data_IF_012432813267
#
_entry.id   IF_012432813267
#
_cell.length_a   1.000
_cell.length_b   1.000
_cell.length_c   1.000
_cell.angle_alpha   90.00
_cell.angle_beta   90.00
_cell.angle_gamma   90.00
#
_symmetry.space_group_name_H-M   'P 1'
#
loop_
_entity.id
_entity.type
_entity.pdbx_description
1 polymer ?
#
# COMPACT_ATOMS: atom_id res chain seq x y z
N UNK A 1 8.19 -9.99 -13.01
CA UNK A 1 7.05 -10.14 -12.91
C UNK A 1 6.93 -8.32 -13.24
N UNK A 2 6.09 -7.92 -14.05
CA UNK A 2 5.95 -6.51 -13.97
C UNK A 2 4.77 -5.84 -13.50
N UNK A 3 4.48 -5.98 -12.41
CA UNK A 3 3.76 -5.48 -11.79
C UNK A 3 3.99 -3.98 -11.46
N UNK A 4 3.42 -2.95 -12.71
CA UNK A 4 3.22 -1.64 -12.48
C UNK A 4 2.13 -1.71 -12.07
N UNK A 5 1.85 -0.22 -10.84
CA UNK A 5 0.87 0.40 -10.12
C UNK A 5 0.10 1.03 -11.05
N UNK A 6 -1.54 -0.03 -10.68
CA UNK A 6 -2.56 0.39 -11.84
C UNK A 6 -2.54 2.23 -11.19
N UNK A 7 -3.14 2.76 -12.32
CA UNK A 7 -3.57 4.03 -12.51
C UNK A 7 -4.66 4.49 -12.14
N UNK A 8 -5.28 5.48 -11.51
CA UNK A 8 -6.79 5.74 -10.88
C UNK A 8 -7.29 6.20 -11.86
N UNK A 9 -6.72 6.97 -12.63
CA UNK A 9 -6.76 7.63 -13.88
C UNK A 9 -7.20 6.98 -15.36
N UNK A 10 -7.00 6.30 -15.45
CA UNK A 10 -6.61 5.02 -16.65
C UNK A 10 -8.22 3.75 -15.80
N UNK A 11 -8.77 3.87 -14.62
CA UNK A 11 -9.33 3.33 -13.74
C UNK A 11 -10.70 4.20 -14.21
N UNK A 12 -10.63 5.17 -13.71
CA UNK A 12 -12.11 6.20 -14.19
C UNK A 12 -12.14 6.54 -15.65
N UNK A 13 -11.09 6.35 -16.63
CA UNK A 13 -11.26 6.69 -18.26
C UNK A 13 -11.94 5.63 -18.24
N UNK A 14 -11.66 4.24 -18.07
CA UNK A 14 -12.23 2.88 -18.31
C UNK A 14 -13.61 2.88 -17.87
N UNK A 15 -13.98 3.08 -16.46
CA UNK A 15 -15.19 3.57 -16.16
C UNK A 15 -16.07 4.21 -16.65
N UNK A 16 -15.95 5.31 -17.09
CA UNK A 16 -16.68 6.25 -18.15
C UNK A 16 -16.81 5.70 -19.43
N UNK A 17 -15.93 5.03 -19.77
CA UNK A 17 -15.94 4.37 -21.01
C UNK A 17 -17.47 3.69 -21.32
N UNK A 18 -16.99 2.87 -20.35
CA UNK A 18 -18.22 1.33 -19.73
C UNK A 18 -19.47 2.16 -20.08
N UNK A 19 -19.60 3.44 -19.76
CA UNK A 19 -20.78 3.87 -20.07
C UNK A 19 -21.78 4.24 -21.68
N UNK A 20 -20.88 4.66 -22.50
CA UNK A 20 -20.69 4.98 -23.66
C UNK A 20 -20.75 3.91 -24.39
N UNK A 21 -19.84 2.71 -24.02
CA UNK A 21 -19.86 1.76 -25.12
C UNK A 21 -20.71 0.18 -23.96
N UNK A 22 -21.55 -0.59 -25.06
CA UNK A 22 -22.33 -1.57 -24.05
C UNK A 22 -21.63 -2.71 -22.79
N UNK A 23 -20.24 -2.59 -23.16
CA UNK A 23 -19.50 -3.67 -22.46
C UNK A 23 -18.74 -2.51 -21.02
N UNK A 24 -19.40 -2.94 -20.36
CA UNK A 24 -19.70 -2.22 -18.93
C UNK A 24 -18.82 -3.10 -17.81
N UNK A 25 -18.02 -2.71 -17.07
CA UNK A 25 -17.33 -3.50 -15.89
C UNK A 25 -15.95 -3.99 -16.52
N UNK A 26 -15.24 -3.14 -17.56
CA UNK A 26 -14.12 -3.32 -18.15
C UNK A 26 -12.91 -2.80 -16.83
N UNK A 27 -13.35 -1.42 -16.17
CA UNK A 27 -12.51 -1.28 -14.95
C UNK A 27 -12.60 -1.81 -13.28
N UNK A 28 -13.70 -2.92 -13.82
CA UNK A 28 -13.63 -3.69 -12.42
C UNK A 28 -12.10 -5.03 -12.92
N UNK A 29 -12.29 -5.68 -13.88
CA UNK A 29 -10.98 -6.19 -14.57
C UNK A 29 -9.44 -5.50 -14.32
N UNK A 30 -9.28 -4.20 -14.54
CA UNK A 30 -8.48 -3.59 -14.58
C UNK A 30 -7.86 -3.61 -12.65
N UNK A 31 -8.83 -3.28 -12.16
CA UNK A 31 -8.76 -3.09 -10.55
C UNK A 31 -8.31 -4.52 -9.95
N UNK A 32 -8.43 -5.99 -10.63
CA UNK A 32 -8.15 -7.14 -10.43
C UNK A 32 -9.43 -7.82 -9.73
N UNK A 33 -10.73 -7.34 -9.66
CA UNK A 33 -11.91 -7.93 -9.28
C UNK A 33 -12.69 -8.61 -10.60
N UNK A 34 -12.05 -9.95 -11.38
CA UNK A 34 -12.42 -10.42 -12.45
C UNK A 34 -13.85 -10.74 -11.85
N UNK A 35 -14.24 -11.17 -10.53
CA UNK A 35 -15.70 -11.90 -10.09
C UNK A 35 -16.58 -10.86 -10.21
N UNK A 36 -16.40 -9.63 -10.05
CA UNK A 36 -17.33 -7.96 -10.33
C UNK A 36 -17.51 -7.62 -11.74
N UNK A 37 -16.45 -7.83 -12.38
CA UNK A 37 -16.31 -7.46 -13.80
C UNK A 37 -17.51 -8.20 -14.45
N UNK A 38 -17.38 -9.74 -13.92
CA UNK A 38 -17.97 -10.54 -14.70
C UNK A 38 -19.27 -10.39 -14.87
N UNK A 39 -19.87 -10.09 -13.48
CA UNK A 39 -21.07 -9.74 -12.90
C UNK A 39 -21.41 -8.48 -13.59
N UNK A 40 -20.70 -7.43 -14.05
CA UNK A 40 -21.29 -5.93 -14.57
C UNK A 40 -21.23 -6.65 -16.42
N UNK A 41 -20.30 -8.24 -16.78
CA UNK A 41 -20.82 -8.05 -17.76
C UNK A 41 -21.72 -9.07 -18.13
N UNK A 42 -22.33 -9.62 -17.63
CA UNK A 42 -23.81 -10.44 -17.20
C UNK A 42 -24.92 -9.57 -17.29
N UNK A 43 -24.69 -8.52 -16.38
CA UNK A 43 -25.69 -7.79 -16.07
C UNK A 43 -26.06 -6.43 -17.39
N UNK A 44 -25.08 -6.57 -18.10
CA UNK A 44 -25.13 -5.30 -19.22
C UNK A 44 -26.08 -5.10 -19.81
N UNK A 45 -26.77 -6.09 -19.96
CA UNK A 45 -28.08 -5.64 -20.76
C UNK A 45 -29.12 -4.65 -19.85
N UNK A 46 -29.19 -4.68 -18.42
CA UNK A 46 -29.72 -4.05 -17.74
C UNK A 46 -28.98 -2.40 -17.83
N UNK A 47 -29.84 -1.46 -17.73
CA UNK A 47 -29.21 -0.42 -17.60
C UNK A 47 -28.87 0.21 -15.76
N UNK A 48 -28.54 -1.11 -14.96
CA UNK A 48 -27.76 -0.81 -13.45
C UNK A 48 -26.26 -0.53 -13.67
N UNK A 49 -25.55 -2.07 -14.53
CA UNK A 49 -24.50 -1.51 -14.49
C UNK A 49 -23.48 -0.19 -14.74
N UNK A 50 -24.61 0.45 -16.03
CA UNK A 50 -24.19 1.64 -16.21
C UNK A 50 -24.06 2.94 -15.28
N UNK A 51 -25.00 2.57 -14.90
CA UNK A 51 -24.72 4.16 -13.45
C UNK A 51 -24.55 3.63 -12.53
N UNK A 52 -24.42 2.18 -12.19
CA UNK A 52 -23.09 1.76 -11.34
C UNK A 52 -21.95 2.53 -11.57
N UNK A 53 -21.09 2.02 -12.55
CA UNK A 53 -20.13 2.29 -13.04
C UNK A 53 -20.09 3.94 -13.33
N UNK A 54 -20.63 4.70 -13.32
CA UNK A 54 -20.83 6.25 -13.83
C UNK A 54 -20.17 6.84 -12.08
N UNK A 55 -21.15 6.06 -10.74
CA UNK A 55 -21.07 6.43 -9.50
C UNK A 55 -19.81 6.43 -9.16
N UNK A 56 -19.12 4.96 -9.55
CA UNK A 56 -17.60 4.30 -9.51
C UNK A 56 -16.65 5.48 -9.97
N UNK A 57 -17.15 5.94 -10.96
CA UNK A 57 -15.58 6.46 -11.94
C UNK A 57 -16.00 8.17 -11.05
N UNK A 58 -16.96 8.65 -10.70
CA UNK A 58 -17.53 9.61 -9.68
C UNK A 58 -16.14 9.39 -8.32
N UNK A 59 -16.47 8.45 -7.97
CA UNK A 59 -15.86 8.15 -6.72
C UNK A 59 -14.71 7.83 -7.04
N UNK A 60 -13.96 7.33 -7.96
CA UNK A 60 -12.54 6.79 -7.79
C UNK A 60 -11.85 8.37 -8.32
N UNK A 61 -12.37 9.39 -9.02
CA UNK A 61 -11.93 10.52 -9.37
C UNK A 61 -11.93 11.30 -8.08
N UNK A 62 -12.39 11.07 -7.23
CA UNK A 62 -12.75 11.78 -5.89
C UNK A 62 -12.26 11.45 -5.04
N UNK A 63 -11.62 10.16 -5.16
CA UNK A 63 -10.56 9.18 -3.79
C UNK A 63 -9.10 9.78 -3.99
N UNK A 64 -8.51 10.02 -3.35
CA UNK A 64 -7.42 10.54 -2.97
C UNK A 64 -6.29 8.99 -3.62
N UNK A 65 -5.38 9.48 -4.24
CA UNK A 65 -4.19 8.66 -4.66
C UNK A 65 -3.56 7.83 -3.42
N UNK A 66 -3.60 7.55 -2.39
CA UNK A 66 -3.01 6.75 -1.40
C UNK A 66 -4.17 5.77 -0.77
N UNK A 67 -5.19 6.54 -0.54
CA UNK A 67 -6.98 5.46 -0.44
C UNK A 67 -6.78 4.19 -1.93
N UNK A 68 -6.80 5.17 -3.08
CA UNK A 68 -7.28 4.43 -3.92
C UNK A 68 -6.14 3.04 -3.86
N UNK A 69 -4.83 3.60 -4.38
CA UNK A 69 -3.56 2.36 -3.39
C UNK A 69 -3.42 1.45 -2.73
N UNK A 70 -4.26 1.67 -1.51
CA UNK A 70 -4.24 1.03 -0.67
C UNK A 70 -5.44 -0.12 -0.97
N UNK A 71 -6.78 0.15 -1.69
CA UNK A 71 -7.15 -0.55 -1.48
C UNK A 71 -7.01 -1.38 -3.32
N UNK A 72 -6.68 -0.98 -3.72
CA UNK A 72 -5.94 -1.99 -5.23
C UNK A 72 -5.01 -2.45 -5.61
N UNK A 73 -3.78 -1.28 -5.40
CA UNK A 73 -2.36 -1.97 -5.42
C UNK A 73 -1.53 -2.32 -4.51
N UNK A 74 -2.52 -2.60 -3.03
CA UNK A 74 -1.74 -3.08 -1.71
C UNK A 74 -1.43 -4.74 -2.02
N UNK A 75 -1.79 -5.75 -3.08
CA UNK A 75 -1.28 -7.18 -3.43
C UNK A 75 0.10 -6.46 -4.36
N UNK A 76 -0.12 -5.58 -5.17
CA UNK A 76 0.96 -5.61 -6.05
C UNK A 76 2.15 -4.10 -5.38
N UNK A 77 1.99 -3.84 -4.30
CA UNK A 77 3.13 -2.69 -3.74
C UNK A 77 4.21 -3.50 -3.39
N UNK A 78 5.27 -3.21 -4.62
CA UNK A 78 6.70 -3.76 -4.56
C UNK A 78 7.31 -4.30 -3.23
N UNK A 79 7.26 -5.65 -2.97
CA UNK A 79 7.94 -5.90 -1.61
C UNK A 79 9.44 -5.30 -0.86
N UNK A 80 9.65 -4.62 -1.50
CA UNK A 80 10.88 -3.37 -1.48
C UNK A 80 10.41 -2.70 -0.14
N UNK A 81 9.31 -1.95 -0.14
CA UNK A 81 8.89 -1.47 1.29
C UNK A 81 9.21 -2.46 2.62
N UNK A 82 8.78 -4.19 2.52
CA UNK A 82 9.11 -4.97 3.36
C UNK A 82 10.53 -5.47 3.38
N UNK A 83 11.29 -5.57 1.94
CA UNK A 83 12.88 -5.93 2.40
C UNK A 83 13.44 -5.12 2.94
N UNK A 84 13.29 -3.42 3.18
CA UNK A 84 14.63 -2.52 3.71
C UNK A 84 13.40 -2.01 5.09
N UNK A 85 12.95 -2.82 5.37
CA UNK A 85 12.44 -2.63 7.37
C UNK A 85 13.62 -2.84 8.12
N UNK A 86 14.59 -4.10 7.94
CA UNK A 86 15.63 -4.69 8.77
C UNK A 86 16.66 -3.49 8.79
N UNK A 87 17.06 -2.61 7.74
CA UNK A 87 18.24 -1.91 7.73
C UNK A 87 17.66 -0.48 8.72
N UNK A 88 16.30 0.43 8.44
CA UNK A 88 15.96 1.31 9.69
C UNK A 88 16.36 1.03 10.90
N UNK A 89 16.05 -0.37 11.49
CA UNK A 89 16.11 -0.67 12.71
C UNK A 89 16.96 -1.04 13.12
N UNK A 90 17.66 -1.63 12.57
CA UNK A 90 19.42 -2.27 12.55
C UNK A 90 20.64 -0.94 12.73
N UNK A 91 20.03 -0.09 11.84
CA UNK A 91 20.67 1.46 12.22
C UNK A 91 20.31 2.39 13.34
N UNK A 92 18.93 2.11 13.80
CA UNK A 92 19.16 2.86 14.85
C UNK A 92 19.01 2.30 16.10
N UNK A 93 19.22 0.74 16.18
CA UNK A 93 19.96 0.16 16.99
C UNK A 93 21.34 0.59 17.15
N UNK A 94 22.05 0.65 16.27
CA UNK A 94 23.46 0.81 15.87
C UNK A 94 24.19 1.94 16.47
N UNK A 95 23.27 3.22 16.25
CA UNK A 95 22.97 4.61 16.36
C UNK A 95 22.64 4.74 18.12
N UNK A 96 22.22 3.80 18.43
CA UNK A 96 22.01 3.88 20.20
C UNK A 96 22.37 3.76 20.22
N UNK A 97 23.52 1.99 20.35
CA UNK A 97 24.25 1.59 21.26
C UNK A 97 25.55 2.18 21.13
N UNK A 98 25.93 3.10 19.86
CA UNK A 98 26.83 3.97 20.20
C UNK A 98 27.06 5.49 21.39
N UNK A 99 25.22 5.84 21.41
CA UNK A 99 25.08 6.93 22.44
C UNK A 99 25.70 6.30 23.19
N UNK A 100 25.09 4.78 23.85
CA UNK A 100 24.89 4.15 25.40
C UNK A 100 26.36 4.05 25.01
N UNK A 101 27.71 3.97 24.32
CA UNK A 101 29.22 3.53 24.53
C UNK A 101 29.76 5.51 24.94
N UNK A 102 29.09 6.57 24.37
CA UNK A 102 29.45 7.96 25.14
C UNK A 102 28.85 7.90 25.94
N UNK A 103 27.83 8.16 26.35
CA UNK A 103 27.46 7.75 27.80
C UNK A 103 28.30 7.07 29.27
N UNK A 104 29.03 6.15 28.36
CA UNK A 104 29.68 5.67 29.70
C UNK A 104 30.78 5.91 29.64
N UNK A 105 31.27 6.55 28.78
CA UNK A 105 33.01 6.57 28.78
C UNK A 105 32.93 8.37 29.39
N UNK A 106 31.87 9.13 29.20
CA UNK A 106 31.15 10.77 30.00
C UNK A 106 31.29 10.42 31.44
N UNK A 107 30.75 8.93 31.34
CA UNK A 107 30.76 8.64 33.54
C UNK A 107 29.32 8.97 33.63
N UNK A 108 28.45 9.15 32.75
CA UNK A 108 26.96 9.20 32.85
C UNK A 108 26.33 8.42 33.30
N UNK A 109 26.31 7.29 33.20
CA UNK A 109 25.39 6.09 33.14
C UNK A 109 26.96 4.66 33.55
N UNK A 110 26.36 4.22 34.70
CA UNK A 110 27.36 3.06 35.20
C UNK A 110 27.19 1.78 34.55
N UNK A 111 28.42 0.77 34.77
CA UNK A 111 28.48 -0.47 34.04
C UNK A 111 27.42 -1.48 33.90
N UNK A 112 26.42 -1.51 35.16
CA UNK A 112 25.38 -2.09 35.10
C UNK A 112 24.06 -1.95 34.57
N UNK A 113 23.67 -0.16 34.53
CA UNK A 113 22.67 0.43 33.80
C UNK A 113 23.33 0.15 32.41
N UNK A 114 24.06 0.36 31.67
CA UNK A 114 25.03 -0.20 30.49
C UNK A 114 24.31 -1.27 29.60
N UNK A 115 25.15 -2.53 30.83
CA UNK A 115 24.96 -3.88 30.38
C UNK A 115 22.99 -4.18 30.34
N UNK A 116 22.34 -3.98 30.87
CA UNK A 116 21.07 -3.91 31.10
C UNK A 116 20.34 -2.94 30.11
N UNK A 117 20.19 -2.10 29.36
CA UNK A 117 20.10 -1.43 28.54
C UNK A 117 20.56 -1.97 27.05
N UNK A 118 22.02 -2.55 26.99
CA UNK A 118 22.68 -3.06 26.18
C UNK A 118 21.36 -4.38 25.65
N UNK A 119 21.20 -5.08 26.60
CA UNK A 119 20.81 -6.48 26.51
C UNK A 119 19.20 -6.51 26.10
N UNK A 120 18.73 -5.51 26.27
CA UNK A 120 17.21 -4.64 26.03
C UNK A 120 17.18 -4.18 24.09
N UNK A 121 18.10 -3.99 23.90
CA UNK A 121 18.46 -3.33 22.69
C UNK A 121 19.09 -4.55 21.79
N UNK A 122 19.50 -5.25 22.06
CA UNK A 122 19.79 -6.67 21.14
C UNK A 122 18.49 -7.67 21.05
N UNK A 123 17.60 -7.72 22.25
CA UNK A 123 16.28 -8.79 22.58
C UNK A 123 15.04 -8.13 21.27
N UNK A 124 15.47 -7.02 20.52
CA UNK A 124 14.84 -6.15 19.83
C UNK A 124 15.31 -6.85 17.73
N UNK A 125 16.46 -7.48 17.99
CA UNK A 125 16.40 -7.64 16.68
C UNK A 125 16.57 -9.26 16.30
#
# INVERSE_FOLDING_TARGET
MFSQPKNRTLAAMLALSGVLIPVSGLHKFYLGQPLWGLLYLLLSWTPIPKVASAIEAVWYLAQDGEQFDRNFNLGDAPQEAQLHAPAQSVESIATALRQLDSLRAEGLVSEYEFEQKRRQLLDRI
#
